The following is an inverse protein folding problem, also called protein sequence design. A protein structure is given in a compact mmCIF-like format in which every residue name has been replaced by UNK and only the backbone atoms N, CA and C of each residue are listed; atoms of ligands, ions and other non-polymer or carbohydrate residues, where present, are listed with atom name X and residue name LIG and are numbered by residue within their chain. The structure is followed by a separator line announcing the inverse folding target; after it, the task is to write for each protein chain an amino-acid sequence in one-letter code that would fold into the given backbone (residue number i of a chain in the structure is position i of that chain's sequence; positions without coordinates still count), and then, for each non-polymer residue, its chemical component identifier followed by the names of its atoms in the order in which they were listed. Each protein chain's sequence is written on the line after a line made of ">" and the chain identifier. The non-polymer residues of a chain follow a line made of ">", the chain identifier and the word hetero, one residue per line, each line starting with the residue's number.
data_IF_369629890971
#
_entry.id   IF_369629890971
#
_cell.length_a   1.000
_cell.length_b   1.000
_cell.length_c   1.000
_cell.angle_alpha   90.00
_cell.angle_beta   90.00
_cell.angle_gamma   90.00
#
_symmetry.space_group_name_H-M   'P 1'
#
loop_
_entity.id
_entity.type
_entity.pdbx_description
1 polymer ?
#
# COMPACT_ATOMS: atom_id res chain seq x y z
N UNK A 1 -4.02 -14.73 19.09
CA UNK A 1 -3.96 -16.89 19.00
C UNK A 1 -3.36 -16.60 17.67
N UNK A 2 -1.85 -16.99 17.67
CA UNK A 2 -1.00 -17.08 16.40
C UNK A 2 -1.19 -17.81 15.81
N UNK A 3 -1.64 -17.60 14.01
CA UNK A 3 -1.82 -18.44 12.84
C UNK A 3 -1.12 -18.53 12.05
N UNK A 4 0.15 -19.18 11.93
CA UNK A 4 1.12 -19.04 11.07
C UNK A 4 0.73 -19.82 9.95
N UNK A 5 -0.33 -20.60 9.95
CA UNK A 5 -1.07 -20.98 8.86
C UNK A 5 -2.29 -20.75 7.97
N UNK A 6 -2.12 -19.04 8.15
CA UNK A 6 -2.91 -18.43 8.00
C UNK A 6 -4.65 -19.13 7.35
N UNK A 7 -4.97 -20.32 8.62
CA UNK A 7 -5.84 -21.12 8.43
C UNK A 7 -7.24 -20.58 8.77
N UNK A 8 -7.62 -19.75 9.87
CA UNK A 8 -8.42 -18.64 10.36
C UNK A 8 -8.69 -17.13 9.54
N UNK A 9 -7.65 -17.13 8.25
CA UNK A 9 -8.10 -16.17 7.56
C UNK A 9 -9.46 -16.18 6.69
N UNK A 10 -10.23 -14.88 6.70
CA UNK A 10 -11.25 -14.85 6.29
C UNK A 10 -11.96 -13.40 5.54
N UNK A 11 -12.27 -13.82 4.56
CA UNK A 11 -12.85 -12.08 4.09
C UNK A 11 -14.45 -11.19 5.08
N UNK A 12 -14.59 -12.71 5.47
CA UNK A 12 -16.19 -12.48 6.16
C UNK A 12 -16.33 -11.24 6.60
N UNK A 13 -15.37 -10.63 7.30
CA UNK A 13 -15.81 -9.26 7.84
C UNK A 13 -16.21 -8.10 6.47
N UNK A 14 -15.54 -8.09 5.15
CA UNK A 14 -15.71 -7.44 4.68
C UNK A 14 -16.79 -7.87 3.88
N UNK A 15 -17.52 -8.44 3.67
CA UNK A 15 -18.32 -9.34 2.93
C UNK A 15 -19.80 -8.12 2.39
N UNK A 16 -20.05 -7.63 3.82
CA UNK A 16 -21.24 -6.94 3.33
C UNK A 16 -20.76 -5.37 3.30
N UNK A 17 -19.15 -5.31 3.36
CA UNK A 17 -19.06 -3.63 3.29
C UNK A 17 -18.49 -3.18 2.39
N UNK A 18 -17.31 -3.82 2.45
CA UNK A 18 -15.90 -2.99 1.47
C UNK A 18 -15.98 -4.11 -0.19
N UNK A 19 -16.30 -4.91 0.43
CA UNK A 19 -16.42 -6.30 -0.82
C UNK A 19 -17.82 -5.76 -1.57
N UNK A 20 -19.26 -5.90 -0.94
CA UNK A 20 -20.24 -5.33 -1.59
C UNK A 20 -20.15 -3.98 -2.76
N UNK A 21 -19.97 -2.99 -2.42
CA UNK A 21 -19.61 -1.05 -2.46
C UNK A 21 -18.55 -2.15 -3.72
N UNK A 22 -17.84 -2.71 -3.69
CA UNK A 22 -16.54 -2.86 -4.60
C UNK A 22 -16.96 -3.49 -5.91
N UNK A 23 -18.25 -4.30 -5.80
CA UNK A 23 -18.54 -4.91 -6.51
C UNK A 23 -19.92 -4.20 -7.44
N UNK A 24 -20.49 -3.41 -6.69
CA UNK A 24 -21.68 -2.18 -7.21
C UNK A 24 -20.83 -1.48 -8.39
N UNK A 25 -19.43 -1.06 -7.83
CA UNK A 25 -18.48 -0.12 -8.44
C UNK A 25 -18.35 -0.93 -9.51
N UNK A 26 -17.79 -2.28 -9.81
CA UNK A 26 -17.20 -2.55 -11.21
C UNK A 26 -18.31 -3.20 -11.87
N UNK A 27 -19.50 -3.22 -11.67
CA UNK A 27 -20.41 -3.63 -11.94
C UNK A 27 -21.19 -2.36 -12.42
N UNK A 28 -20.91 -0.72 -12.14
CA UNK A 28 -20.95 0.30 -12.55
C UNK A 28 -19.89 0.39 -14.38
N UNK A 29 -18.57 0.43 -13.68
CA UNK A 29 -17.45 0.29 -14.91
C UNK A 29 -16.00 -0.51 -13.93
N UNK A 30 -15.99 -2.08 -15.02
CA UNK A 30 -15.16 -2.84 -14.54
C UNK A 30 -14.11 -2.83 -15.15
N UNK A 31 -13.59 -1.22 -15.64
CA UNK A 31 -12.42 -1.00 -16.25
C UNK A 31 -11.52 -0.09 -14.77
N UNK A 32 -12.20 0.17 -13.88
CA UNK A 32 -11.39 0.34 -12.61
C UNK A 32 -10.34 -0.37 -11.81
N UNK A 33 -9.00 0.54 -11.70
CA UNK A 33 -7.92 -0.29 -11.00
C UNK A 33 -8.36 -0.19 -9.10
N UNK A 34 -7.97 -1.45 -9.10
CA UNK A 34 -8.14 -1.56 -7.22
C UNK A 34 -6.97 -1.61 -6.78
N UNK A 35 -6.18 -0.72 -6.07
CA UNK A 35 -5.48 -0.79 -4.98
C UNK A 35 -5.98 -0.94 -3.35
N UNK A 36 -5.26 -2.07 -3.29
CA UNK A 36 -5.14 -1.80 -1.53
C UNK A 36 -4.52 -1.53 -0.84
N UNK A 37 -4.21 -1.60 0.42
CA UNK A 37 -2.96 -0.75 1.10
C UNK A 37 -3.13 -1.53 2.64
N UNK A 38 -2.48 -2.03 3.61
CA UNK A 38 -3.06 -2.49 4.92
C UNK A 38 -2.22 -1.05 5.59
N UNK A 39 -2.87 -0.84 6.84
CA UNK A 39 -2.54 0.29 8.16
C UNK A 39 -2.09 -0.39 8.83
N UNK A 40 -2.28 -1.55 9.09
CA UNK A 40 -1.36 -3.00 9.84
C UNK A 40 -1.46 -4.09 9.46
N UNK A 41 -0.37 -4.80 9.87
CA UNK A 41 -0.12 -6.28 9.90
C UNK A 41 -1.03 -6.62 11.43
N UNK A 42 -1.36 -7.80 11.54
CA UNK A 42 -2.04 -8.69 12.59
C UNK A 42 -1.10 -8.42 14.08
N UNK A 43 -2.22 -7.95 14.32
CA UNK A 43 -1.08 -7.57 15.65
C UNK A 43 -0.07 -8.91 16.64
N UNK A 44 -0.31 -9.90 16.41
CA UNK A 44 0.70 -11.16 16.74
C UNK A 44 1.87 -11.09 15.97
N UNK A 45 1.61 -10.16 14.71
CA UNK A 45 3.14 -10.31 13.97
C UNK A 45 3.59 -9.02 14.21
N UNK A 46 3.20 -8.09 15.15
CA UNK A 46 3.87 -6.68 15.70
C UNK A 46 4.73 -7.05 16.56
N UNK A 47 5.77 -6.53 17.08
CA UNK A 47 6.99 -5.98 18.12
C UNK A 47 6.08 -5.58 19.66
N UNK A 48 5.17 -4.41 19.28
CA UNK A 48 4.24 -4.13 19.69
C UNK A 48 2.86 -4.45 19.44
N UNK A 49 1.90 -5.75 20.34
CA UNK A 49 0.82 -6.14 19.99
C UNK A 49 -0.60 -4.81 20.75
N UNK A 50 -0.36 -4.10 19.45
CA UNK A 50 -1.34 -2.55 19.22
C UNK A 50 -1.36 -2.49 18.13
N UNK A 51 -2.72 -2.25 17.90
CA UNK A 51 -3.11 -1.20 16.43
C UNK A 51 -2.25 0.09 16.17
N UNK A 52 -1.68 0.45 17.04
CA UNK A 52 -1.24 1.99 16.93
C UNK A 52 0.36 2.10 17.05
N UNK A 53 1.15 1.93 15.90
CA UNK A 53 2.51 1.79 16.37
C UNK A 53 2.96 0.36 15.90
N UNK A 54 3.88 0.21 16.74
CA UNK A 54 5.10 -0.76 16.22
C UNK A 54 5.69 -1.67 15.12
N UNK A 55 5.99 -2.84 14.96
CA UNK A 55 6.90 -2.89 13.79
C UNK A 55 6.45 -4.40 13.20
N UNK A 56 6.30 -4.65 12.04
CA UNK A 56 6.44 -6.12 11.82
C UNK A 56 8.08 -7.04 12.09
N UNK A 57 7.53 -7.90 13.14
CA UNK A 57 8.68 -9.01 13.10
C UNK A 57 9.50 -9.57 12.09
N UNK A 58 10.20 -9.42 11.75
CA UNK A 58 11.30 -10.04 10.96
C UNK A 58 10.82 -11.55 10.54
N UNK A 59 10.75 -12.44 11.85
CA UNK A 59 10.54 -13.81 11.63
C UNK A 59 9.18 -14.17 10.76
N UNK A 60 7.90 -13.12 10.69
CA UNK A 60 6.53 -13.41 10.22
C UNK A 60 6.87 -12.19 8.92
N UNK A 61 7.75 -12.17 8.49
CA UNK A 61 7.68 -11.91 7.15
C UNK A 61 7.32 -12.83 5.99
N UNK A 62 7.55 -14.41 6.35
CA UNK A 62 7.04 -15.43 4.81
C UNK A 62 5.25 -15.54 5.28
N UNK A 63 4.84 -15.10 6.46
CA UNK A 63 3.63 -15.46 6.92
C UNK A 63 2.84 -14.04 6.52
N UNK A 64 3.33 -12.93 6.93
CA UNK A 64 2.99 -12.13 6.32
C UNK A 64 2.50 -11.82 4.20
N UNK A 65 3.77 -12.07 4.11
CA UNK A 65 3.78 -12.24 2.33
C UNK A 65 2.57 -13.22 1.76
N UNK A 66 2.47 -14.27 2.59
CA UNK A 66 1.57 -15.58 2.89
C UNK A 66 0.00 -14.60 2.75
N UNK A 67 -0.13 -13.83 3.66
CA UNK A 67 -1.24 -13.40 3.66
C UNK A 67 -2.07 -12.17 2.64
N UNK A 68 -1.02 -11.44 2.21
CA UNK A 68 -1.04 -10.40 0.41
C UNK A 68 -1.73 -11.34 -0.41
N UNK A 69 -1.01 -12.99 -0.56
CA UNK A 69 -1.42 -13.94 -1.80
C UNK A 69 -2.52 -14.48 -0.88
N UNK A 70 -3.13 -14.54 -0.15
CA UNK A 70 -3.84 -15.01 0.49
C UNK A 70 -5.84 -14.37 -0.03
N UNK A 71 -5.42 -12.96 0.66
CA UNK A 71 -6.04 -11.43 0.37
C UNK A 71 -6.40 -11.93 -1.36
N UNK A 72 -5.32 -11.64 -2.19
CA UNK A 72 -5.52 -11.50 -3.23
C UNK A 72 -6.77 -12.41 -4.03
N UNK A 73 -5.94 -13.86 -3.89
CA UNK A 73 -7.00 -15.30 -4.33
C UNK A 73 -8.11 -15.36 -3.91
N UNK A 74 -8.52 -14.74 -2.27
CA UNK A 74 -9.74 -14.85 -2.06
C UNK A 74 -10.68 -13.58 -2.33
N UNK A 75 -10.20 -12.30 -2.91
CA UNK A 75 -10.71 -11.41 -3.57
C UNK A 75 -10.94 -11.66 -5.06
N UNK A 76 -10.17 -12.49 -5.73
CA UNK A 76 -10.25 -13.11 -7.14
C UNK A 76 -11.12 -13.76 -7.00
N UNK A 77 -11.16 -14.80 -6.27
CA UNK A 77 -12.10 -15.94 -6.58
C UNK A 77 -13.96 -15.05 -5.86
N UNK A 78 -13.96 -14.16 -5.21
CA UNK A 78 -14.90 -12.99 -4.95
C UNK A 78 -15.40 -12.17 -6.03
N UNK A 79 -14.64 -12.20 -7.27
CA UNK A 79 -14.56 -11.41 -8.56
C UNK A 79 -14.33 -10.22 -8.69
N UNK A 80 -13.02 -10.20 -7.65
CA UNK A 80 -12.21 -8.36 -7.50
C UNK A 80 -11.18 -9.09 -7.80
N UNK A 81 -10.64 -8.42 -9.08
CA UNK A 81 -9.15 -8.12 -9.18
C UNK A 81 -8.53 -6.90 -8.27
N UNK A 82 -7.26 -7.15 -7.75
CA UNK A 82 -6.68 -6.33 -6.61
C UNK A 82 -5.27 -6.30 -7.94
N UNK A 83 -5.36 -4.78 -8.39
CA UNK A 83 -4.58 -4.53 -9.85
C UNK A 83 -2.93 -4.56 -9.25
N UNK A 84 -2.97 -3.58 -7.60
CA UNK A 84 -2.08 -3.28 -6.98
C UNK A 84 -1.57 -3.12 -5.42
N UNK A 85 -1.12 -3.57 -4.83
CA UNK A 85 -0.87 -3.03 -3.11
C UNK A 85 0.10 -2.45 -2.96
N UNK A 86 0.21 -1.54 -1.49
CA UNK A 86 1.50 -0.90 -0.71
C UNK A 86 1.33 -2.09 0.21
N UNK A 87 2.78 -2.20 0.34
CA UNK A 87 3.17 -2.93 2.08
C UNK A 87 2.50 -2.33 2.91
N UNK A 88 2.53 -1.06 2.90
CA UNK A 88 2.10 -0.05 4.13
C UNK A 88 1.80 1.03 4.19
N UNK A 89 0.54 1.36 4.17
CA UNK A 89 0.12 2.68 4.37
C UNK A 89 0.69 3.78 5.26
N UNK A 90 1.79 5.27 4.89
CA UNK A 90 2.06 5.87 5.99
C UNK A 90 3.48 5.03 6.96
N UNK A 91 4.01 4.40 6.05
CA UNK A 91 5.24 3.77 6.90
C UNK A 91 6.04 4.19 7.48
N UNK A 92 5.97 5.57 8.00
CA UNK A 92 6.98 5.91 8.85
C UNK A 92 6.27 7.15 9.53
N UNK A 93 4.54 6.52 9.64
CA UNK A 93 3.87 7.51 10.71
C UNK A 93 2.70 6.31 11.78
N UNK A 94 3.37 6.40 12.77
CA UNK A 94 3.06 5.27 13.72
C UNK A 94 2.00 5.62 14.77
N UNK A 95 1.67 7.18 14.60
CA UNK A 95 0.30 7.66 15.05
C UNK A 95 -1.24 7.48 14.90
N UNK A 96 -1.19 6.91 13.59
CA UNK A 96 -2.86 6.38 13.14
C UNK A 96 -3.34 4.96 13.77
N UNK A 97 -4.72 5.55 14.15
CA UNK A 97 -5.47 3.61 14.36
C UNK A 97 -6.16 2.93 13.23
N UNK A 98 -6.07 2.06 12.67
CA UNK A 98 -4.81 1.73 13.08
C UNK A 98 -3.36 1.76 12.26
N UNK A 99 -2.20 1.63 12.64
CA UNK A 99 -0.81 1.95 11.82
C UNK A 99 0.36 0.90 11.82
N UNK A 100 1.21 0.58 11.59
CA UNK A 100 2.25 -0.08 11.40
C UNK A 100 3.69 0.86 11.13
N UNK A 101 4.74 1.01 11.75
CA UNK A 101 6.11 1.58 11.15
C UNK A 101 6.77 0.25 10.44
N UNK A 102 7.31 1.18 8.99
CA UNK A 102 8.62 0.27 8.15
C UNK A 102 9.49 0.75 7.94
N UNK A 103 10.68 0.93 8.28
CA UNK A 103 11.47 1.78 7.32
C UNK A 103 11.72 1.64 6.22
N UNK A 104 12.79 2.18 5.21
CA UNK A 104 12.71 2.08 3.69
C UNK A 104 13.71 0.40 3.51
N UNK A 105 14.73 0.24 4.17
CA UNK A 105 15.41 -1.13 4.53
C UNK A 105 14.38 -2.25 5.20
N UNK A 106 13.51 -2.01 6.29
CA UNK A 106 12.62 -3.30 6.10
C UNK A 106 11.66 -3.32 5.49
N UNK A 107 11.11 -2.69 4.32
CA UNK A 107 10.33 -2.45 3.42
C UNK A 107 11.05 -3.29 2.14
N UNK A 108 12.09 -3.04 1.61
CA UNK A 108 13.25 -3.66 0.94
C UNK A 108 13.38 -4.66 1.04
N UNK A 109 13.87 -4.92 2.63
CA UNK A 109 14.01 -6.46 2.83
C UNK A 109 12.61 -7.37 2.98
N UNK A 110 11.46 -6.95 3.25
CA UNK A 110 10.33 -7.43 2.79
C UNK A 110 9.93 -7.95 1.95
N UNK A 111 10.26 -6.93 0.67
CA UNK A 111 9.69 -7.10 -0.71
C UNK A 111 10.65 -8.02 -1.48
N UNK A 112 11.75 -8.04 -0.91
CA UNK A 112 12.66 -8.87 -2.22
C UNK A 112 12.68 -9.95 -1.19
N UNK A 113 12.44 -10.81 0.03
CA UNK A 113 13.14 -12.08 0.69
C UNK A 113 11.65 -12.45 0.90
N UNK A 114 10.59 -12.05 0.72
CA UNK A 114 9.50 -12.44 1.13
C UNK A 114 8.60 -12.20 0.52
N UNK A 115 7.58 -11.39 -0.30
CA UNK A 115 6.75 -10.36 -0.88
C UNK A 115 6.38 -11.17 -2.19
N UNK A 116 8.06 -10.47 -2.72
CA UNK A 116 8.37 -10.59 -4.34
C UNK A 116 8.21 -12.25 -4.42
N UNK A 117 8.74 -12.97 -3.80
CA UNK A 117 8.92 -14.51 -3.92
C UNK A 117 7.97 -14.95 -3.77
N UNK A 118 6.73 -14.86 -3.13
CA UNK A 118 5.74 -15.23 -2.27
C UNK A 118 4.86 -14.92 -3.78
N UNK A 119 4.78 -13.84 -3.90
CA UNK A 119 3.70 -13.06 -5.46
C UNK A 119 4.11 -14.36 -6.72
N UNK A 120 5.55 -14.07 -6.91
CA UNK A 120 6.18 -14.79 -8.25
C UNK A 120 5.68 -16.57 -8.10
N UNK A 121 5.91 -17.35 -6.98
CA UNK A 121 5.35 -18.20 -6.21
C UNK A 121 3.86 -19.02 -6.60
N UNK A 122 3.12 -17.64 -5.87
CA UNK A 122 1.27 -18.14 -6.03
C UNK A 122 1.17 -17.54 -7.96
N UNK A 123 2.05 -17.30 -8.77
CA UNK A 123 1.72 -17.02 -10.18
C UNK A 123 0.73 -15.50 -9.87
N UNK A 124 0.92 -14.16 -8.94
CA UNK A 124 0.15 -13.03 -8.93
C UNK A 124 1.20 -12.16 -9.43
N UNK A 125 0.08 -11.73 -10.22
CA UNK A 125 0.49 -10.57 -11.24
C UNK A 125 0.27 -9.13 -11.11
N UNK A 126 -0.21 -9.00 -9.16
CA UNK A 126 -0.77 -7.79 -8.87
C UNK A 126 0.82 -6.94 -8.68
N UNK A 127 0.62 -5.50 -8.81
CA UNK A 127 1.50 -4.72 -8.74
C UNK A 127 1.92 -4.52 -7.21
N UNK A 128 3.19 -4.34 -7.02
CA UNK A 128 3.92 -3.85 -5.72
C UNK A 128 4.35 -2.59 -5.61
N UNK A 129 4.00 -1.64 -5.08
CA UNK A 129 4.20 -0.34 -5.51
C UNK A 129 4.63 0.15 -3.48
N UNK A 130 5.68 0.62 -3.63
CA UNK A 130 6.64 1.16 -2.87
C UNK A 130 6.07 2.25 -1.81
N UNK A 131 6.12 2.43 -0.58
CA UNK A 131 6.50 3.83 -0.18
C UNK A 131 4.72 4.29 0.39
N UNK A 132 4.07 4.57 -0.01
CA UNK A 132 2.84 5.21 0.00
C UNK A 132 2.57 6.26 1.27
N UNK A 133 3.29 7.09 1.45
CA UNK A 133 3.56 8.45 2.26
C UNK A 133 3.79 9.82 1.95
N UNK A 134 3.76 10.56 2.67
CA UNK A 134 3.90 12.30 2.07
C UNK A 134 5.09 12.46 0.90
N UNK A 135 4.88 13.37 0.20
CA UNK A 135 6.23 14.11 -0.52
C UNK A 135 7.15 14.58 -0.11
N UNK A 136 7.55 14.98 1.33
CA UNK A 136 8.74 15.14 1.44
C UNK A 136 9.76 14.10 2.21
N UNK A 137 9.71 13.01 1.87
CA UNK A 137 10.65 11.81 1.86
C UNK A 137 10.66 10.90 0.61
N UNK A 138 11.15 11.74 -0.68
CA UNK A 138 11.65 10.79 -1.91
C UNK A 138 12.65 9.67 -1.70
N UNK A 139 13.44 9.48 -0.82
CA UNK A 139 14.54 8.69 -0.49
C UNK A 139 14.30 7.44 0.17
N UNK A 140 13.11 7.50 0.68
CA UNK A 140 12.54 6.17 0.92
C UNK A 140 12.07 5.34 -0.40
N UNK A 141 11.66 5.85 -1.70
CA UNK A 141 11.58 4.99 -2.46
C UNK A 141 12.94 4.79 -2.86
N UNK A 142 13.54 5.85 -2.91
CA UNK A 142 15.03 5.86 -3.76
C UNK A 142 15.99 4.70 -3.11
N UNK A 143 15.79 4.57 -1.94
CA UNK A 143 16.19 3.36 -1.32
C UNK A 143 16.09 1.57 -1.62
N UNK A 144 14.86 1.98 -2.07
CA UNK A 144 14.22 0.55 -2.35
C UNK A 144 14.30 0.43 -4.13
N UNK A 145 14.49 1.34 -4.92
CA UNK A 145 14.95 1.04 -6.19
C UNK A 145 16.23 1.21 -6.31
N UNK A 146 17.31 1.78 -5.45
CA UNK A 146 18.93 1.19 -5.44
C UNK A 146 18.95 0.20 -5.04
N UNK A 147 18.13 -0.69 -4.44
CA UNK A 147 17.94 -2.12 -3.95
C UNK A 147 18.01 -3.23 -4.60
N UNK A 148 19.13 -3.87 -5.89
CA UNK A 148 19.13 -4.53 -7.21
C UNK A 148 18.43 -5.60 -6.53
N UNK A 149 18.05 -6.37 -5.33
CA UNK A 149 17.28 -7.21 -5.35
C UNK A 149 15.87 -7.21 -5.41
N UNK A 150 15.12 -5.52 -4.30
CA UNK A 150 14.25 -5.52 -4.38
C UNK A 150 13.41 -4.72 -5.74
N UNK A 151 14.26 -4.47 -5.98
CA UNK A 151 13.45 -3.02 -7.47
C UNK A 151 13.10 -4.12 -8.48
N UNK A 152 13.39 -5.34 -8.80
CA UNK A 152 12.67 -6.43 -9.81
C UNK A 152 11.35 -6.45 -9.08
N UNK A 153 11.01 -6.49 -7.99
CA UNK A 153 9.52 -6.92 -7.62
C UNK A 153 8.56 -5.67 -7.53
N UNK A 154 9.26 -4.25 -7.92
CA UNK A 154 8.67 -3.14 -7.05
C UNK A 154 8.00 -2.23 -8.46
N UNK A 155 7.19 -1.85 -8.88
CA UNK A 155 6.25 -1.28 -10.19
C UNK A 155 6.47 0.35 -9.83
N UNK A 156 6.42 0.76 -8.83
CA UNK A 156 6.61 2.38 -8.59
C UNK A 156 6.76 2.70 -7.17
N UNK A 157 6.59 4.08 -6.91
CA UNK A 157 6.42 4.23 -5.57
C UNK A 157 5.25 5.11 -5.86
N UNK A 158 4.28 5.09 -4.07
CA UNK A 158 3.15 5.82 -4.19
C UNK A 158 3.41 7.26 -2.99
N UNK A 159 2.51 8.26 -3.48
CA UNK A 159 2.45 9.02 -2.37
C UNK A 159 1.21 10.19 -2.16
N UNK A 160 1.01 10.73 -0.95
CA UNK A 160 0.13 11.55 -0.31
C UNK A 160 0.89 13.12 -0.21
N UNK A 161 -0.09 13.59 0.19
CA UNK A 161 0.56 14.84 -0.10
C UNK A 161 -0.10 16.09 1.02
N UNK A 162 -0.27 15.31 2.36
CA UNK A 162 0.17 16.50 3.55
C UNK A 162 1.56 16.96 4.00
N UNK A 163 2.58 16.51 3.42
CA UNK A 163 3.99 17.17 3.65
C UNK A 163 4.84 17.18 2.57
N UNK A 164 5.53 18.30 2.37
CA UNK A 164 5.87 18.21 1.20
C UNK A 164 5.70 18.91 0.17
N UNK A 165 6.12 18.73 -1.18
CA UNK A 165 5.28 19.36 -2.80
C UNK A 165 5.47 18.18 -3.61
N UNK A 166 3.93 18.61 -4.22
CA UNK A 166 4.23 17.49 -5.62
C UNK A 166 5.14 17.37 -6.70
N UNK A 167 6.19 18.28 -6.15
CA UNK A 167 7.58 17.94 -7.01
C UNK A 167 8.18 16.78 -7.35
N UNK A 168 8.04 15.94 -5.44
CA UNK A 168 8.51 15.32 -5.21
C UNK A 168 8.53 14.05 -6.55
N UNK A 169 6.92 14.12 -7.14
CA UNK A 169 6.63 12.93 -8.28
C UNK A 169 7.74 12.94 -9.56
N UNK A 170 7.73 14.36 -9.79
CA UNK A 170 8.83 14.48 -10.95
C UNK A 170 10.30 13.83 -10.68
N UNK A 171 10.76 14.77 -9.57
CA UNK A 171 11.74 14.61 -9.03
C UNK A 171 12.20 12.36 -9.00
N UNK A 172 11.38 11.87 -8.31
CA UNK A 172 11.64 10.67 -8.61
C UNK A 172 11.34 10.27 -9.90
N UNK A 173 10.57 10.42 -10.68
CA UNK A 173 10.26 10.55 -12.24
C UNK A 173 11.32 10.47 -13.37
N UNK A 174 12.34 11.66 -12.81
CA UNK A 174 13.42 12.04 -13.42
C UNK A 174 15.09 10.89 -12.77
N UNK A 175 14.83 10.73 -11.81
CA UNK A 175 15.55 9.88 -11.12
C UNK A 175 15.23 8.12 -11.50
N UNK A 176 13.91 7.72 -11.75
CA UNK A 176 14.17 6.54 -11.84
C UNK A 176 12.69 6.23 -13.18
N UNK A 177 13.27 6.64 -14.55
CA UNK A 177 12.13 6.96 -15.23
C UNK A 177 11.22 5.37 -16.06
N UNK A 178 11.92 4.45 -15.16
CA UNK A 178 11.32 2.95 -15.54
C UNK A 178 10.32 2.57 -13.81
N UNK A 179 9.94 3.50 -13.18
CA UNK A 179 9.45 3.39 -12.81
C UNK A 179 8.26 4.15 -12.61
N UNK A 180 6.94 3.42 -11.95
CA UNK A 180 5.72 4.38 -12.15
C UNK A 180 5.31 4.97 -11.11
N UNK A 181 5.02 6.19 -10.71
CA UNK A 181 4.60 7.12 -10.05
C UNK A 181 3.26 7.28 -9.76
N UNK A 182 2.66 7.13 -8.47
CA UNK A 182 1.15 7.02 -8.12
C UNK A 182 0.70 7.73 -7.25
N UNK A 183 -0.23 8.89 -6.97
CA UNK A 183 -0.41 9.69 -6.33
C UNK A 183 -2.12 9.21 -5.56
N UNK A 184 -1.85 8.56 -4.35
CA UNK A 184 -2.56 7.27 -3.48
C UNK A 184 -3.98 8.49 -2.55
N UNK A 185 -3.34 9.14 -2.19
CA UNK A 185 -3.60 9.80 -0.97
C UNK A 185 -3.95 11.49 -0.85
N UNK A 186 -5.39 11.84 -0.81
CA UNK A 186 -5.46 13.29 -0.11
C UNK A 186 -6.57 13.05 0.44
N UNK A 187 -6.86 13.79 2.20
CA UNK A 187 -7.79 14.01 2.50
C UNK A 187 -8.71 15.40 1.99
N UNK A 188 -9.49 14.98 1.47
CA UNK A 188 -10.58 16.55 1.53
C UNK A 188 -12.35 16.32 2.77
N UNK A 189 -11.82 17.53 3.64
CA UNK A 189 -12.75 16.91 4.99
C UNK A 189 -14.09 17.16 4.10
N UNK A 190 -14.99 16.86 5.23
CA UNK A 190 -16.48 17.71 5.84
C UNK A 190 -16.33 18.76 6.33
N UNK A 191 -15.20 19.24 6.81
CA UNK A 191 -15.37 20.39 7.88
C UNK A 191 -14.77 21.57 7.43
N UNK A 192 -15.06 21.85 5.97
CA UNK A 192 -14.11 22.69 5.07
C UNK A 192 -15.40 22.43 3.42
N UNK A 193 -15.56 23.63 2.68
CA UNK A 193 -16.42 24.12 1.94
C UNK A 193 -16.19 23.25 0.60
N UNK A 194 -16.56 22.36 0.34
CA UNK A 194 -16.44 21.26 -0.30
C UNK A 194 -16.03 21.66 -1.62
N UNK A 195 -16.27 23.30 -2.22
CA UNK A 195 -15.79 23.79 -3.58
C UNK A 195 -13.99 24.62 -2.70
N UNK A 196 -13.85 24.39 -1.84
CA UNK A 196 -12.42 24.79 -1.82
C UNK A 196 -11.82 23.81 -1.51
N UNK A 197 -12.10 22.65 -0.69
CA UNK A 197 -11.61 21.35 -0.83
C UNK A 197 -10.96 20.59 -2.63
N UNK A 198 -11.73 21.08 -3.11
CA UNK A 198 -11.35 20.82 -4.83
C UNK A 198 -10.91 21.53 -5.58
N UNK A 199 -10.96 22.95 -5.22
CA UNK A 199 -10.03 23.94 -5.65
C UNK A 199 -8.91 23.85 -5.48
N UNK A 200 -8.20 23.20 -4.03
CA UNK A 200 -7.34 23.08 -3.19
C UNK A 200 -6.66 21.87 -4.42
N UNK A 201 -7.06 20.91 -4.57
CA UNK A 201 -6.91 19.53 -5.00
C UNK A 201 -6.76 19.89 -6.81
N UNK A 202 -7.45 20.26 -7.21
CA UNK A 202 -7.10 20.75 -8.54
C UNK A 202 -6.07 21.70 -8.73
N UNK A 203 -5.69 22.54 -8.15
CA UNK A 203 -4.80 23.70 -7.89
C UNK A 203 -3.28 22.54 -7.62
N UNK A 204 -3.03 21.99 -6.51
CA UNK A 204 -2.02 21.55 -6.10
C UNK A 204 -1.63 20.45 -6.20
N UNK A 205 -2.64 19.09 -7.01
CA UNK A 205 -2.12 18.05 -6.97
C UNK A 205 -2.17 18.15 -8.63
N UNK A 206 -3.16 18.02 -9.43
CA UNK A 206 -3.53 18.54 -10.95
C UNK A 206 -2.76 19.21 -11.69
N UNK A 207 -2.87 20.58 -11.08
CA UNK A 207 -2.39 21.77 -11.64
C UNK A 207 -0.85 22.34 -11.49
N UNK A 208 -0.63 21.67 -10.52
CA UNK A 208 0.57 22.12 -9.50
C UNK A 208 1.57 20.99 -10.15
N UNK A 209 1.53 19.96 -10.62
CA UNK A 209 2.63 19.08 -11.20
C UNK A 209 2.84 19.38 -12.39
#
# INVERSE_FOLDING_TARGET
>A
NTDLTLSKFSLAPDKNGVIAILKEILAINPNIKVLATPWSAPLWMKDKASFVGGSLQTQYYGVYANYFVKYIQLMKAGAITIDAITPQNEPLHGGNNPSMVMTAEEQANFIKNSLGPAFKTAGITTKIIAYDHNCDNIQYATTIFNDAAAAPFVDGSAYHLYGGSINALSSIYNAFPTKNVYFTEQYTGADGEFGGAIKWNVKNVIIGY
#
